data_IF_805854424287
#
_entry.id   IF_805854424287
#
_cell.length_a   1.000
_cell.length_b   1.000
_cell.length_c   1.000
_cell.angle_alpha   90.00
_cell.angle_beta   90.00
_cell.angle_gamma   90.00
#
_symmetry.space_group_name_H-M   'P 1'
#
loop_
_entity.id
_entity.type
_entity.pdbx_description
1 polymer ?
#
# COMPACT_ATOMS: atom_id res chain seq x y z
N UNK A 1 -6.12 -4.14 15.30
CA UNK A 1 -6.53 -2.53 15.66
C UNK A 1 -5.29 -2.59 16.38
N UNK A 2 -4.70 -1.40 16.36
CA UNK A 2 -3.57 -1.35 17.08
C UNK A 2 -3.73 -0.27 17.85
N UNK A 3 -4.65 0.76 18.22
CA UNK A 3 -5.53 1.42 19.66
C UNK A 3 -4.45 0.82 20.67
N UNK A 4 -5.37 -0.38 20.83
CA UNK A 4 -5.05 -0.82 22.41
C UNK A 4 -3.84 -2.14 22.82
N UNK A 5 -3.92 -2.56 21.48
CA UNK A 5 -3.03 -4.04 22.01
C UNK A 5 -1.43 -3.72 21.40
N UNK A 6 -1.08 -3.16 20.56
CA UNK A 6 0.08 -2.53 19.64
C UNK A 6 0.29 -1.58 20.08
N UNK A 7 0.57 -0.95 21.46
CA UNK A 7 0.89 0.73 21.36
C UNK A 7 1.89 0.64 23.10
N UNK A 8 2.69 1.94 23.41
CA UNK A 8 3.15 1.53 24.48
C UNK A 8 2.29 1.85 25.49
N UNK A 9 2.83 1.63 27.16
CA UNK A 9 1.80 2.39 28.00
C UNK A 9 0.78 3.29 28.09
N UNK A 10 2.23 4.43 27.57
CA UNK A 10 2.04 6.27 27.55
C UNK A 10 0.46 6.12 26.94
N UNK A 11 0.51 5.39 25.14
CA UNK A 11 -0.40 5.52 24.28
C UNK A 11 -1.34 5.15 25.08
N UNK A 12 -1.63 3.25 25.27
CA UNK A 12 -2.68 3.00 25.79
C UNK A 12 -3.75 3.72 26.81
N UNK A 13 -2.80 4.37 27.70
CA UNK A 13 -3.28 5.39 28.72
C UNK A 13 -4.24 6.17 28.13
N UNK A 14 -3.37 7.25 27.24
CA UNK A 14 -4.11 7.92 26.23
C UNK A 14 -5.13 7.94 25.84
N UNK A 15 -5.12 6.70 24.88
CA UNK A 15 -6.00 6.06 24.25
C UNK A 15 -7.27 5.49 24.75
N UNK A 16 -6.72 4.90 25.96
CA UNK A 16 -8.18 4.49 26.98
C UNK A 16 -8.98 5.95 27.17
N UNK A 17 -7.91 6.72 28.06
CA UNK A 17 -9.02 7.97 28.53
C UNK A 17 -9.70 8.20 27.72
N UNK A 18 -9.20 9.09 26.33
CA UNK A 18 -10.12 9.47 25.31
C UNK A 18 -11.22 8.54 24.51
N UNK A 19 -11.07 7.98 24.55
CA UNK A 19 -12.24 6.42 23.86
C UNK A 19 -12.87 6.60 25.54
N UNK A 20 -13.04 6.62 26.34
CA UNK A 20 -13.64 6.32 27.65
C UNK A 20 -14.90 7.81 27.73
N UNK A 21 -14.29 9.03 27.42
CA UNK A 21 -14.58 10.04 27.80
C UNK A 21 -15.38 10.35 26.39
N UNK A 22 -15.43 10.02 24.80
CA UNK A 22 -15.61 10.48 23.75
C UNK A 22 -16.72 9.49 24.15
N UNK A 23 -17.18 7.70 24.80
CA UNK A 23 -18.04 7.20 25.00
C UNK A 23 -18.69 7.61 25.58
N UNK A 24 -18.77 7.97 26.78
CA UNK A 24 -19.66 8.62 27.59
C UNK A 24 -20.08 10.15 27.09
N UNK A 25 -19.48 10.85 26.32
CA UNK A 25 -19.80 12.18 25.87
C UNK A 25 -21.06 12.05 24.60
N UNK A 26 -20.60 10.80 23.78
CA UNK A 26 -21.42 10.63 22.81
C UNK A 26 -22.07 9.04 23.16
N UNK A 27 -22.72 8.78 24.25
CA UNK A 27 -23.45 7.61 24.46
C UNK A 27 -24.97 7.68 23.98
N UNK A 28 -25.49 8.50 23.80
CA UNK A 28 -27.04 8.79 23.60
C UNK A 28 -27.41 8.97 21.94
N UNK A 29 -26.36 9.20 21.10
CA UNK A 29 -26.48 8.91 19.61
C UNK A 29 -25.67 7.76 19.63
N UNK A 30 -24.79 7.24 20.02
CA UNK A 30 -24.18 5.87 19.79
C UNK A 30 -25.08 4.75 20.72
N UNK A 31 -26.06 4.75 21.31
CA UNK A 31 -26.63 3.94 21.70
C UNK A 31 -26.08 3.22 23.21
N UNK A 32 -25.12 3.52 23.52
CA UNK A 32 -24.39 2.90 24.14
C UNK A 32 -25.22 2.49 25.58
N UNK A 33 -24.87 1.20 25.80
CA UNK A 33 -25.99 0.67 27.32
C UNK A 33 -25.13 1.48 28.46
N UNK A 34 -26.16 1.75 29.60
CA UNK A 34 -25.16 2.42 31.15
C UNK A 34 -23.81 1.11 31.75
N UNK A 35 -24.54 0.18 31.63
CA UNK A 35 -23.37 -0.68 32.00
C UNK A 35 -21.83 -1.23 31.10
N UNK A 36 -22.09 -0.67 29.94
CA UNK A 36 -21.16 -0.89 29.05
C UNK A 36 -19.97 -0.16 29.04
N UNK A 37 -20.64 1.52 29.32
CA UNK A 37 -19.71 2.46 29.84
C UNK A 37 -19.24 2.26 31.21
N UNK A 38 -20.12 2.02 32.52
CA UNK A 38 -19.62 1.68 34.25
C UNK A 38 -18.16 0.56 34.17
N UNK A 39 -18.46 -0.68 32.61
CA UNK A 39 -17.85 -1.58 32.46
C UNK A 39 -16.34 -1.00 32.11
N UNK A 40 -16.30 0.03 30.73
CA UNK A 40 -15.46 0.93 30.39
C UNK A 40 -14.42 1.55 31.38
N UNK A 41 -15.24 1.80 32.07
CA UNK A 41 -15.01 3.41 33.25
C UNK A 41 -14.21 1.97 34.41
N UNK A 42 -14.56 1.23 35.08
CA UNK A 42 -14.00 0.24 35.84
C UNK A 42 -12.82 -0.50 34.83
N UNK A 43 -12.49 -0.56 33.92
CA UNK A 43 -11.16 -0.73 33.03
C UNK A 43 -10.01 0.34 33.26
N UNK A 44 -10.38 1.57 32.81
CA UNK A 44 -10.09 2.39 33.28
C UNK A 44 -9.30 2.95 34.21
N UNK A 45 -10.55 2.58 35.41
CA UNK A 45 -9.99 3.10 36.96
C UNK A 45 -8.79 1.77 37.09
N UNK A 46 -8.85 0.44 37.21
CA UNK A 46 -8.12 -0.82 37.28
C UNK A 46 -6.53 -0.16 36.50
N UNK A 47 -6.69 0.21 35.19
CA UNK A 47 -5.00 0.59 34.67
C UNK A 47 -4.48 1.60 35.53
N UNK A 48 -5.28 2.26 35.61
CA UNK A 48 -4.71 3.76 36.52
C UNK A 48 -3.93 3.26 38.02
N UNK A 49 -4.79 2.34 38.61
CA UNK A 49 -4.55 2.38 39.64
C UNK A 49 -3.09 1.43 40.11
N UNK A 50 -2.74 0.87 38.79
CA UNK A 50 -1.85 -0.52 38.52
C UNK A 50 -0.26 0.60 37.86
N UNK A 51 -0.95 1.43 36.94
CA UNK A 51 0.03 1.88 35.67
C UNK A 51 0.94 3.30 36.31
N UNK A 52 0.33 3.77 37.58
CA UNK A 52 0.44 4.90 38.61
C UNK A 52 1.26 4.49 39.21
N UNK A 53 1.17 3.09 40.13
CA UNK A 53 2.50 2.38 40.78
C UNK A 53 4.00 2.27 39.76
N UNK A 54 4.03 1.88 38.73
CA UNK A 54 5.02 1.41 38.00
C UNK A 54 5.54 3.36 37.63
N UNK A 55 4.79 4.31 36.93
CA UNK A 55 5.91 5.45 37.10
C UNK A 55 7.20 5.84 37.47
N UNK A 56 6.79 5.58 38.83
CA UNK A 56 8.12 6.11 39.85
C UNK A 56 9.26 5.01 39.49
N UNK A 57 9.94 5.26 38.78
CA UNK A 57 10.85 3.93 38.11
C UNK A 57 11.95 3.44 39.49
N UNK A 58 11.96 4.05 40.64
CA UNK A 58 12.46 4.24 41.82
C UNK A 58 12.11 3.42 42.92
N UNK A 59 10.74 3.67 42.75
CA UNK A 59 9.62 3.07 43.86
C UNK A 59 9.02 1.58 43.09
N UNK A 60 8.90 1.58 42.18
CA UNK A 60 8.53 0.07 41.68
C UNK A 60 9.16 -1.40 41.86
N UNK A 61 8.04 -2.15 42.25
CA UNK A 61 8.97 -3.32 42.62
C UNK A 61 8.32 -4.17 41.13
N UNK A 62 9.15 -5.11 41.43
CA UNK A 62 8.90 -6.63 39.53
C UNK A 62 7.41 -7.10 39.98
N UNK A 63 6.77 -7.54 41.34
CA UNK A 63 5.89 -7.17 41.28
C UNK A 63 4.48 -6.54 41.29
N UNK A 64 4.86 -5.16 41.39
CA UNK A 64 3.65 -4.21 40.48
C UNK A 64 4.17 -4.15 39.32
N UNK A 65 4.97 -4.18 38.46
CA UNK A 65 5.49 -4.76 36.81
C UNK A 65 4.72 -5.16 36.42
N UNK A 66 4.64 -6.99 37.17
CA UNK A 66 4.05 -8.40 36.41
C UNK A 66 2.26 -7.79 36.57
N UNK A 67 2.18 -7.49 37.78
CA UNK A 67 0.30 -6.75 37.52
C UNK A 67 -0.07 -6.13 36.39
N UNK A 68 0.58 -4.53 36.61
CA UNK A 68 0.12 -3.89 35.70
C UNK A 68 0.09 -4.84 34.25
N UNK A 69 1.40 -5.04 33.63
CA UNK A 69 1.60 -6.10 32.92
C UNK A 69 0.26 -7.05 32.26
N UNK A 70 -0.08 -7.66 33.52
CA UNK A 70 -1.46 -8.68 33.18
C UNK A 70 -2.51 -8.11 33.37
N UNK A 71 -2.89 -6.95 34.21
CA UNK A 71 -3.83 -5.71 33.91
C UNK A 71 -4.20 -4.96 32.82
N UNK A 72 -3.00 -4.75 31.96
CA UNK A 72 -2.87 -4.28 30.43
C UNK A 72 -3.38 -4.94 29.43
N UNK A 73 -3.10 -6.46 29.66
CA UNK A 73 -3.24 -7.03 28.54
C UNK A 73 -4.76 -7.16 28.69
N UNK A 74 -5.48 -7.99 29.58
CA UNK A 74 -7.05 -7.75 30.18
C UNK A 74 -7.84 -6.78 29.64
N UNK A 75 -6.84 -5.54 29.90
CA UNK A 75 -7.70 -4.05 30.02
C UNK A 75 -8.04 -3.97 28.32
N UNK A 76 -6.79 -4.09 27.36
CA UNK A 76 -6.69 -3.95 25.64
C UNK A 76 -7.74 -4.95 25.17
N UNK A 77 -7.63 -6.45 25.58
CA UNK A 77 -8.63 -7.42 24.88
C UNK A 77 -10.20 -6.39 25.33
N UNK A 78 -10.30 -6.24 26.58
CA UNK A 78 -11.47 -6.36 26.82
C UNK A 78 -11.96 -4.94 25.85
N UNK A 79 -11.42 -3.48 26.24
CA UNK A 79 -11.43 -2.33 25.84
C UNK A 79 -11.73 -2.61 24.25
N UNK A 80 -10.99 -3.85 23.51
CA UNK A 80 -10.95 -3.65 21.80
C UNK A 80 -12.07 -4.52 21.80
N UNK A 81 -12.77 -5.26 22.42
CA UNK A 81 -14.15 -6.22 22.07
C UNK A 81 -15.45 -4.55 22.36
N UNK A 82 -15.78 -4.07 23.53
CA UNK A 82 -16.30 -2.97 24.03
C UNK A 82 -16.56 -2.20 22.91
N UNK A 83 -14.95 -1.31 21.73
CA UNK A 83 -14.97 -0.75 21.64
C UNK A 83 -15.33 -1.04 19.83
N UNK A 84 -14.87 -2.54 19.31
CA UNK A 84 -15.49 -2.94 18.38
C UNK A 84 -17.36 -2.88 18.56
N UNK A 85 -17.64 -3.85 19.67
CA UNK A 85 -19.26 -3.80 19.54
C UNK A 85 -19.99 -2.35 19.73
N UNK A 86 -19.81 -1.31 20.28
CA UNK A 86 -20.02 -0.26 20.87
C UNK A 86 -19.90 0.87 19.70
N UNK A 87 -19.18 0.96 19.33
CA UNK A 87 -18.46 2.43 18.35
C UNK A 87 -18.06 2.03 16.69
N UNK A 88 -16.98 1.17 16.43
CA UNK A 88 -16.49 0.76 15.67
C UNK A 88 -17.45 0.29 14.52
N UNK A 89 -18.40 -0.71 14.72
CA UNK A 89 -19.51 -1.01 13.96
C UNK A 89 -20.95 -0.72 14.18
N UNK A 90 -21.31 0.58 14.77
CA UNK A 90 -22.23 1.15 14.94
C UNK A 90 -22.80 1.83 14.05
N UNK A 91 -24.18 1.35 13.96
CA UNK A 91 -25.03 1.89 12.28
C UNK A 91 -25.25 3.20 12.45
N UNK A 92 -25.09 3.90 14.03
CA UNK A 92 -25.15 5.07 14.10
C UNK A 92 -23.58 6.19 14.46
N UNK A 93 -23.14 5.28 13.60
CA UNK A 93 -21.95 5.78 13.57
C UNK A 93 -21.69 6.85 12.31
N UNK A 94 -21.88 8.06 12.68
CA UNK A 94 -21.16 9.72 11.38
C UNK A 94 -19.81 9.41 10.85
N UNK A 95 -19.40 10.11 9.86
CA UNK A 95 -18.10 10.43 9.24
C UNK A 95 -17.44 11.35 10.42
N UNK A 96 -18.06 12.40 11.21
CA UNK A 96 -17.77 13.00 12.09
C UNK A 96 -17.20 12.02 13.49
N UNK A 97 -18.40 11.46 13.17
CA UNK A 97 -18.05 10.57 14.63
C UNK A 97 -16.68 10.23 14.90
N UNK A 98 -16.45 8.92 13.69
CA UNK A 98 -15.17 8.70 12.95
C UNK A 98 -14.03 9.54 13.13
N UNK A 99 -14.02 10.84 12.88
CA UNK A 99 -13.20 11.57 13.33
C UNK A 99 -12.80 11.77 14.69
N UNK A 100 -13.76 11.80 15.80
CA UNK A 100 -13.59 12.10 16.97
C UNK A 100 -12.88 10.56 17.35
N UNK A 101 -13.37 9.28 17.38
CA UNK A 101 -12.86 8.16 17.72
C UNK A 101 -11.22 7.89 16.83
N UNK A 102 -10.98 8.64 16.02
CA UNK A 102 -9.39 8.19 15.30
C UNK A 102 -10.04 7.32 14.72
N UNK A 103 -11.31 6.74 13.91
CA UNK A 103 -11.32 5.90 12.74
C UNK A 103 -11.36 6.09 12.04
N UNK A 104 -10.54 5.77 11.14
CA UNK A 104 -10.32 5.99 9.66
C UNK A 104 -11.62 6.29 8.43
N UNK A 105 -11.99 7.07 7.46
CA UNK A 105 -12.93 6.87 6.93
C UNK A 105 -13.31 5.76 6.28
N UNK A 106 -14.54 5.18 5.95
CA UNK A 106 -14.46 3.86 5.17
C UNK A 106 -13.76 4.24 3.41
N UNK A 107 -13.45 2.89 3.22
CA UNK A 107 -12.75 3.10 2.19
C UNK A 107 -13.95 3.01 0.91
N UNK A 108 -13.89 4.30 0.18
CA UNK A 108 -14.93 4.68 -0.49
C UNK A 108 -14.43 5.12 -1.90
N UNK A 109 -14.54 3.32 -2.50
CA UNK A 109 -14.53 3.17 -4.37
C UNK A 109 -13.29 2.35 -4.03
N UNK A 110 -12.97 1.14 -4.48
CA UNK A 110 -11.85 0.66 -5.20
C UNK A 110 -12.23 1.52 -6.88
N UNK A 111 -11.28 2.58 -6.74
CA UNK A 111 -11.42 3.24 -8.23
C UNK A 111 -10.35 2.56 -8.67
N UNK A 112 -11.19 2.29 -9.83
CA UNK A 112 -10.73 1.35 -10.71
C UNK A 112 -9.22 1.68 -11.55
N UNK A 113 -8.26 1.82 -11.45
CA UNK A 113 -7.23 2.20 -12.49
C UNK A 113 -7.44 1.75 -14.07
N UNK A 114 -7.88 2.35 -14.92
CA UNK A 114 -8.02 1.91 -16.30
C UNK A 114 -6.81 1.63 -16.74
N UNK A 115 -7.20 0.73 -17.94
CA UNK A 115 -5.53 0.72 -19.09
C UNK A 115 -5.36 2.11 -19.13
N UNK A 116 -3.64 1.60 -19.06
CA UNK A 116 -3.21 2.96 -19.70
C UNK A 116 -3.42 3.65 -21.02
N UNK A 117 -3.53 4.95 -21.33
CA UNK A 117 -3.89 5.46 -22.83
C UNK A 117 -3.42 5.76 -23.61
N UNK A 118 -1.96 6.22 -22.48
CA UNK A 118 -0.78 6.75 -23.82
C UNK A 118 0.15 5.55 -24.20
N UNK A 119 1.18 6.12 -25.25
CA UNK A 119 2.07 5.15 -25.82
C UNK A 119 3.04 5.41 -25.27
N UNK A 120 4.23 4.07 -24.86
CA UNK A 120 5.38 4.43 -24.34
C UNK A 120 5.98 4.88 -25.65
N UNK A 121 7.01 5.93 -24.64
CA UNK A 121 8.11 6.31 -25.84
C UNK A 121 9.62 5.21 -25.72
N UNK A 122 9.79 4.43 -26.85
CA UNK A 122 10.45 3.19 -27.41
C UNK A 122 11.79 3.90 -27.66
N UNK A 123 13.16 3.82 -26.72
CA UNK A 123 14.22 3.71 -27.21
C UNK A 123 15.07 2.75 -27.12
N UNK A 124 16.06 2.32 -28.31
CA UNK A 124 16.92 1.15 -28.21
C UNK A 124 17.98 1.40 -28.73
N UNK A 125 19.21 1.11 -27.65
CA UNK A 125 20.56 1.49 -27.85
C UNK A 125 21.36 0.37 -27.78
N UNK A 126 22.94 0.47 -28.58
CA UNK A 126 23.82 -0.87 -28.32
C UNK A 126 24.49 0.29 -27.19
N UNK A 127 24.70 -0.35 -26.34
CA UNK A 127 25.69 -0.26 -24.81
C UNK A 127 26.85 -1.22 -25.06
N UNK A 128 27.11 -2.56 -25.81
CA UNK A 128 27.76 -3.19 -25.84
C UNK A 128 27.88 -4.02 -26.96
N UNK A 129 29.14 -4.78 -26.95
CA UNK A 129 28.97 -5.75 -28.16
C UNK A 129 27.67 -6.56 -28.07
N UNK A 130 26.86 -6.85 -28.95
CA UNK A 130 25.82 -8.20 -28.81
C UNK A 130 25.14 -8.10 -27.79
N UNK A 131 24.95 -6.39 -27.20
CA UNK A 131 23.84 -6.14 -25.92
C UNK A 131 23.21 -5.08 -27.00
N UNK A 132 21.96 -4.66 -26.48
CA UNK A 132 21.04 -4.29 -26.37
C UNK A 132 20.09 -3.81 -25.43
N UNK A 133 19.81 -2.49 -25.22
CA UNK A 133 19.58 -2.36 -24.07
C UNK A 133 18.27 -1.24 -24.84
N UNK A 134 17.31 -1.65 -24.28
CA UNK A 134 15.77 -1.17 -24.80
C UNK A 134 15.06 -0.26 -23.18
N UNK A 135 14.85 1.04 -23.66
CA UNK A 135 14.32 2.00 -22.50
C UNK A 135 12.81 2.70 -22.56
N UNK A 136 12.17 2.68 -21.75
CA UNK A 136 10.74 3.43 -22.03
C UNK A 136 10.67 4.44 -21.33
N UNK A 137 9.49 5.70 -21.41
CA UNK A 137 9.81 6.58 -21.19
C UNK A 137 7.77 7.27 -21.38
N UNK A 138 7.67 7.83 -20.51
CA UNK A 138 6.23 8.44 -20.42
C UNK A 138 5.72 9.37 -21.63
N UNK A 139 6.67 10.04 -21.84
CA UNK A 139 6.80 11.18 -23.21
C UNK A 139 7.73 11.39 -23.75
N UNK A 140 7.66 12.33 -24.84
CA UNK A 140 9.16 12.80 -25.79
C UNK A 140 10.23 13.20 -25.10
N UNK A 141 9.76 14.04 -23.93
CA UNK A 141 10.84 14.78 -23.49
C UNK A 141 12.12 13.57 -22.52
N UNK A 142 13.23 13.91 -23.14
CA UNK A 142 14.45 13.11 -22.87
C UNK A 142 14.57 12.97 -21.74
N UNK A 143 14.25 14.06 -19.94
CA UNK A 143 14.38 14.21 -18.84
C UNK A 143 13.89 13.39 -17.73
N UNK A 144 12.65 12.57 -18.68
CA UNK A 144 11.99 11.85 -17.32
C UNK A 144 12.44 10.09 -17.68
N UNK A 145 12.68 9.58 -17.39
CA UNK A 145 13.11 7.98 -17.62
C UNK A 145 11.36 7.67 -16.26
N UNK A 146 10.73 7.06 -16.54
CA UNK A 146 9.57 6.64 -15.83
C UNK A 146 8.38 6.25 -16.72
N UNK A 147 7.67 5.90 -15.78
CA UNK A 147 6.00 5.26 -16.18
C UNK A 147 5.20 6.37 -16.10
N UNK A 148 4.00 6.35 -16.81
CA UNK A 148 2.45 6.70 -16.40
C UNK A 148 2.12 6.70 -14.97
N UNK A 149 1.23 7.56 -14.21
CA UNK A 149 0.29 7.27 -13.75
C UNK A 149 -0.38 5.78 -13.82
N UNK A 150 -0.81 5.11 -12.43
CA UNK A 150 -1.44 3.81 -13.02
C UNK A 150 -0.55 2.40 -14.02
N UNK A 151 0.39 3.09 -14.18
CA UNK A 151 1.12 1.66 -15.38
C UNK A 151 2.03 1.40 -14.19
N UNK A 152 2.16 -0.22 -14.03
CA UNK A 152 2.37 -1.48 -13.27
C UNK A 152 3.84 -1.65 -13.91
N UNK A 153 3.61 -1.68 -15.24
CA UNK A 153 4.36 -2.95 -16.18
C UNK A 153 4.69 -2.45 -17.45
N UNK A 154 5.47 -3.14 -18.32
CA UNK A 154 5.47 -2.92 -19.84
C UNK A 154 5.82 -4.63 -20.26
N UNK A 155 5.82 -4.68 -21.44
CA UNK A 155 6.20 -5.29 -22.13
C UNK A 155 6.82 -5.53 -23.62
N UNK A 156 7.76 -5.89 -23.88
CA UNK A 156 8.35 -6.09 -24.89
C UNK A 156 8.45 -6.94 -25.95
N UNK A 157 8.32 -6.56 -27.43
CA UNK A 157 8.21 -7.33 -28.70
C UNK A 157 8.62 -7.46 -29.76
N UNK A 158 9.65 -8.16 -30.26
CA UNK A 158 10.55 -8.23 -31.20
C UNK A 158 9.89 -8.89 -32.90
N UNK A 159 9.97 -8.19 -33.42
CA UNK A 159 9.96 -9.15 -34.53
C UNK A 159 11.01 -8.86 -36.12
N UNK A 160 11.39 -10.04 -36.59
CA UNK A 160 12.55 -10.09 -37.25
C UNK A 160 12.35 -9.19 -38.63
N UNK A 161 13.66 -8.63 -39.16
CA UNK A 161 14.08 -7.91 -40.54
C UNK A 161 12.80 -6.56 -40.43
N UNK A 162 13.22 -5.87 -41.68
CA UNK A 162 12.64 -4.38 -41.66
C UNK A 162 11.31 -4.01 -42.67
N UNK A 163 10.34 -5.06 -42.34
CA UNK A 163 8.89 -5.57 -42.41
C UNK A 163 8.34 -4.80 -41.96
N UNK A 164 7.22 -4.39 -42.34
CA UNK A 164 5.77 -3.76 -41.41
C UNK A 164 5.23 -4.41 -40.15
N UNK A 165 5.14 -3.67 -39.64
CA UNK A 165 4.97 -4.75 -38.01
C UNK A 165 3.71 -5.15 -38.34
N UNK A 166 3.35 -6.42 -37.62
CA UNK A 166 2.44 -7.56 -37.77
C UNK A 166 2.16 -8.05 -36.54
N UNK A 167 1.45 -7.60 -35.78
CA UNK A 167 0.81 -8.30 -34.27
C UNK A 167 1.07 -9.83 -34.39
N UNK A 168 0.89 -10.58 -35.61
CA UNK A 168 0.83 -12.20 -35.76
C UNK A 168 2.21 -12.31 -35.92
N UNK A 169 3.39 -11.53 -35.89
CA UNK A 169 4.50 -11.98 -36.19
C UNK A 169 5.67 -11.71 -35.05
N UNK A 170 5.08 -10.93 -34.04
CA UNK A 170 5.41 -10.62 -32.73
C UNK A 170 5.60 -11.23 -31.68
N UNK A 171 7.10 -11.69 -31.57
CA UNK A 171 7.70 -12.52 -31.20
C UNK A 171 7.57 -12.03 -28.94
N UNK A 172 6.87 -12.07 -28.22
CA UNK A 172 6.35 -11.86 -26.58
C UNK A 172 7.95 -11.94 -26.45
N UNK A 173 9.12 -11.19 -25.56
CA UNK A 173 10.08 -11.22 -24.78
C UNK A 173 9.96 -11.17 -23.60
N UNK A 174 9.33 -10.26 -23.02
CA UNK A 174 8.87 -10.54 -21.37
C UNK A 174 7.99 -9.54 -20.97
N UNK A 175 7.44 -9.42 -19.77
CA UNK A 175 6.81 -8.37 -19.17
C UNK A 175 7.74 -7.61 -17.71
N UNK A 176 7.77 -6.16 -17.60
CA UNK A 176 8.92 -5.95 -16.50
C UNK A 176 8.37 -4.86 -16.25
N UNK A 177 9.17 -4.64 -14.66
CA UNK A 177 8.74 -3.59 -14.05
C UNK A 177 9.53 -2.34 -13.84
N UNK A 178 10.41 -2.26 -14.20
CA UNK A 178 11.77 -1.52 -14.80
C UNK A 178 10.84 -0.52 -15.58
N UNK A 179 11.85 0.23 -15.83
CA UNK A 179 11.75 0.94 -17.16
C UNK A 179 12.65 1.38 -18.35
N UNK A 180 14.31 0.11 -17.78
CA UNK A 180 14.84 -0.54 -18.55
C UNK A 180 15.13 -1.74 -18.98
N UNK A 181 15.84 -2.54 -20.06
CA UNK A 181 16.63 -4.17 -19.87
C UNK A 181 16.95 -4.14 -21.06
N UNK A 182 17.84 -5.11 -20.98
CA UNK A 182 19.20 -4.94 -21.36
C UNK A 182 19.10 -7.02 -21.83
N UNK A 183 18.97 -6.99 -23.56
CA UNK A 183 18.96 -8.20 -24.22
C UNK A 183 20.26 -8.75 -24.84
N UNK A 184 20.60 -9.88 -24.16
CA UNK A 184 22.39 -10.34 -24.71
C UNK A 184 21.63 -11.15 -26.33
N UNK A 185 22.58 -11.07 -26.90
CA UNK A 185 22.22 -11.96 -28.44
C UNK A 185 23.28 -12.83 -28.82
N UNK A 186 23.38 -13.59 -29.28
CA UNK A 186 24.54 -14.90 -29.58
C UNK A 186 25.70 -14.14 -30.63
N UNK A 187 26.60 -14.57 -30.87
CA UNK A 187 27.32 -14.09 -32.40
C UNK A 187 26.95 -14.40 -33.63
N UNK A 188 26.00 -16.00 -33.67
CA UNK A 188 25.16 -15.83 -34.41
C UNK A 188 24.08 -15.25 -35.25
N UNK A 189 23.66 -14.15 -34.18
CA UNK A 189 22.93 -13.20 -34.41
C UNK A 189 23.26 -12.01 -34.96
N UNK A 190 24.99 -12.00 -35.49
CA UNK A 190 25.41 -10.66 -35.78
C UNK A 190 24.77 -10.47 -37.10
N UNK A 191 24.55 -8.83 -37.79
CA UNK A 191 23.90 -8.55 -39.14
C UNK A 191 22.24 -8.49 -38.81
N UNK A 192 21.88 -9.40 -37.81
CA UNK A 192 20.52 -9.63 -37.85
C UNK A 192 19.87 -8.28 -37.69
N UNK A 193 18.68 -7.98 -38.03
CA UNK A 193 18.31 -6.72 -37.97
C UNK A 193 16.69 -7.10 -37.36
N UNK A 194 16.77 -6.56 -36.07
CA UNK A 194 15.25 -6.63 -35.39
C UNK A 194 14.43 -5.20 -35.31
N UNK A 195 13.32 -5.33 -35.09
CA UNK A 195 12.47 -4.26 -34.80
C UNK A 195 11.58 -4.61 -33.80
N UNK A 196 11.96 -3.81 -32.75
CA UNK A 196 10.97 -3.88 -31.34
C UNK A 196 9.80 -2.80 -31.40
N UNK A 197 9.07 -3.45 -30.62
CA UNK A 197 7.54 -2.21 -29.83
C UNK A 197 7.30 -3.20 -28.43
N UNK A 198 6.97 -2.39 -28.07
CA UNK A 198 6.58 -1.82 -26.32
C UNK A 198 5.05 -1.42 -26.39
N UNK A 199 4.90 -1.57 -24.89
CA UNK A 199 3.13 -1.08 -24.68
C UNK A 199 3.13 -1.24 -22.93
N UNK A 200 2.58 -0.08 -22.41
CA UNK A 200 2.18 -0.48 -20.77
C UNK A 200 0.87 -0.85 -20.37
N UNK A 201 0.97 -1.89 -19.25
CA UNK A 201 0.15 -2.60 -18.88
C UNK A 201 -0.45 -1.55 -17.53
N UNK A 202 -1.79 -1.60 -17.12
CA UNK A 202 -2.03 -1.19 -15.57
C UNK A 202 -1.61 -2.71 -14.60
N UNK A 203 -1.85 -2.10 -13.30
CA UNK A 203 -1.89 -3.38 -12.29
C UNK A 203 -2.43 -4.61 -12.44
N UNK A 204 -3.38 -4.80 -13.37
CA UNK A 204 -4.40 -5.62 -14.00
C UNK A 204 -3.87 -6.32 -15.18
N UNK A 205 -3.19 -5.61 -15.10
CA UNK A 205 -2.59 -6.63 -16.93
C UNK A 205 -3.08 -6.20 -18.43
N UNK A 206 -3.76 -4.76 -17.95
CA UNK A 206 -4.51 -4.08 -19.21
C UNK A 206 -3.92 -3.47 -20.18
N UNK A 207 -4.03 -3.76 -21.30
CA UNK A 207 -2.59 -3.02 -22.07
C UNK A 207 -2.94 -1.69 -22.86
N UNK A 208 -2.16 -1.18 -22.47
CA UNK A 208 -2.47 0.25 -23.88
C UNK A 208 -2.06 0.57 -25.14
N UNK A 209 -1.68 1.29 -25.77
CA UNK A 209 -1.76 1.23 -27.06
C UNK A 209 -0.18 0.75 -27.26
N UNK A 210 0.38 0.66 -28.43
CA UNK A 210 1.62 0.12 -28.92
C UNK A 210 2.49 1.52 -29.07
N UNK A 211 4.30 1.24 -28.90
CA UNK A 211 5.10 2.34 -29.07
C UNK A 211 5.26 2.54 -30.48
N UNK A 212 5.90 3.44 -31.02
CA UNK A 212 6.62 3.51 -31.83
C UNK A 212 7.40 2.60 -32.63
N UNK A 213 7.39 1.47 -33.65
CA UNK A 213 8.47 0.48 -33.60
C UNK A 213 9.97 1.50 -33.90
N UNK A 214 10.96 0.90 -33.65
CA UNK A 214 12.12 0.94 -33.61
C UNK A 214 13.08 -0.20 -33.99
N UNK A 215 13.56 -0.20 -35.01
CA UNK A 215 14.18 -0.96 -35.94
C UNK A 215 16.37 -0.72 -35.74
N UNK A 216 17.13 -2.29 -35.30
CA UNK A 216 18.01 -2.16 -34.71
C UNK A 216 18.92 -3.30 -35.63
N UNK A 217 19.99 -3.13 -36.11
CA UNK A 217 21.02 -4.62 -36.36
C UNK A 217 21.68 -4.89 -34.71
N UNK A 218 21.70 -5.75 -34.78
CA UNK A 218 22.95 -6.80 -34.10
C UNK A 218 24.19 -6.51 -34.41
N UNK A 219 25.06 -6.09 -33.72
CA UNK A 219 26.69 -5.93 -34.11
C UNK A 219 27.27 -5.88 -32.89
#
# INVERSE_FOLDING_TARGET
>A
MKRFINCSDHDFDANLFKTVNNMNEYKTVLKIPAEVLTEAVAIQNSWVVDYNKTLDRKKCTPAEIERKNLTREKSAHRMTDIFNAYVRYNINLTDELRFVFDIPAPRTGNERIPAPTDKPNLTVDRNAHLEITVTLSAGAAEAKHGKPEGVDAYEIWEQDGLGAIDEKKLKFHGRYTNTAETFRYPFTDIGRTITFVARWLNHRGESGPWSDPVTISIS
#
